data_IF_454964984909
#
_entry.id   IF_454964984909
#
_cell.length_a   1.000
_cell.length_b   1.000
_cell.length_c   1.000
_cell.angle_alpha   90.00
_cell.angle_beta   90.00
_cell.angle_gamma   90.00
#
_symmetry.space_group_name_H-M   'P 1'
#
loop_
_entity.id
_entity.type
_entity.pdbx_description
1 polymer ?
#
# COMPACT_ATOMS: atom_id res chain seq x y z
N UNK A 1 -10.75 -47.78 6.43
CA UNK A 1 -11.70 -47.05 5.92
C UNK A 1 -10.28 -45.98 5.58
N UNK A 2 -10.46 -44.93 4.29
CA UNK A 2 -9.97 -44.40 4.08
C UNK A 2 -9.63 -43.52 4.70
N UNK A 3 -8.51 -42.57 4.63
CA UNK A 3 -7.52 -41.06 4.71
C UNK A 3 -8.85 -40.07 4.75
N UNK A 4 -9.23 -39.25 5.58
CA UNK A 4 -8.91 -37.66 5.80
C UNK A 4 -7.96 -37.08 6.20
N UNK A 5 -6.71 -36.94 5.27
CA UNK A 5 -5.92 -35.78 4.56
C UNK A 5 -7.04 -34.21 4.95
N UNK A 6 -6.25 -33.52 5.70
CA UNK A 6 -6.52 -31.85 5.52
C UNK A 6 -5.60 -31.43 6.71
N UNK A 7 -3.95 -31.29 6.26
CA UNK A 7 -3.17 -30.00 7.07
C UNK A 7 -4.10 -28.87 6.11
N UNK A 8 -4.30 -28.25 7.81
CA UNK A 8 -4.96 -26.99 7.99
C UNK A 8 -3.91 -25.54 6.87
N UNK A 9 -4.09 -25.87 5.86
CA UNK A 9 -2.71 -24.93 4.89
C UNK A 9 -3.58 -23.07 5.12
N UNK A 10 -2.12 -23.06 4.86
CA UNK A 10 -1.74 -21.09 4.82
C UNK A 10 -3.11 -20.25 5.63
N UNK A 11 -2.72 -20.29 6.42
CA UNK A 11 -2.74 -19.17 7.10
C UNK A 11 -1.82 -17.65 5.87
N UNK A 12 -3.14 -17.40 5.56
CA UNK A 12 -2.88 -16.54 4.37
C UNK A 12 -1.72 -15.18 5.62
N UNK A 13 -0.67 -15.56 5.01
CA UNK A 13 0.40 -14.91 5.75
C UNK A 13 0.29 -13.50 4.77
N UNK A 14 -0.62 -12.59 4.78
CA UNK A 14 -0.46 -11.30 4.91
C UNK A 14 1.31 -11.00 4.83
N UNK A 15 2.04 -10.94 3.61
CA UNK A 15 3.53 -10.83 3.40
C UNK A 15 3.48 -9.23 4.40
N UNK A 16 4.26 -9.78 5.58
CA UNK A 16 4.64 -8.94 6.29
C UNK A 16 5.28 -7.83 6.20
N UNK A 17 4.93 -6.44 6.73
CA UNK A 17 5.66 -5.00 6.12
C UNK A 17 7.09 -5.27 6.05
N UNK A 18 7.82 -5.95 6.99
CA UNK A 18 9.55 -7.03 6.64
C UNK A 18 9.85 -7.11 5.42
N UNK A 19 8.87 -7.97 4.82
CA UNK A 19 9.08 -8.47 3.52
C UNK A 19 8.79 -7.84 2.40
N UNK A 20 7.71 -6.81 2.47
CA UNK A 20 7.67 -5.70 1.65
C UNK A 20 9.15 -4.92 1.58
N UNK A 21 9.28 -4.18 2.90
CA UNK A 21 10.77 -3.66 3.05
C UNK A 21 12.23 -4.15 2.43
N UNK A 22 11.87 -5.41 2.55
CA UNK A 22 12.50 -6.43 2.32
C UNK A 22 13.55 -6.53 0.44
N UNK A 23 12.20 -6.54 0.16
CA UNK A 23 11.64 -6.69 -1.89
C UNK A 23 11.76 -5.29 -1.85
N UNK A 24 11.71 -4.41 -1.57
CA UNK A 24 11.19 -2.59 -1.53
C UNK A 24 12.27 -1.97 -2.16
N UNK A 25 13.44 -1.72 -2.03
CA UNK A 25 14.54 -0.77 -3.20
C UNK A 25 15.90 -2.21 -3.50
N UNK A 26 15.96 -2.38 -4.93
CA UNK A 26 16.93 -2.64 -5.58
C UNK A 26 18.41 -2.07 -5.15
N UNK A 27 19.20 -2.46 -4.86
CA UNK A 27 20.04 -1.82 -5.02
C UNK A 27 20.61 -0.84 -5.82
N UNK A 28 20.84 0.30 -5.59
CA UNK A 28 20.66 1.89 -6.24
C UNK A 28 19.73 2.26 -7.02
N UNK A 29 18.26 2.19 -6.38
CA UNK A 29 17.09 3.16 -6.57
C UNK A 29 17.58 4.85 -5.79
N UNK A 30 17.74 5.58 -6.52
CA UNK A 30 17.94 6.90 -6.37
C UNK A 30 16.20 7.08 -5.68
N UNK A 31 15.89 7.59 -4.55
CA UNK A 31 14.63 8.10 -4.06
C UNK A 31 15.18 9.65 -4.37
N UNK A 32 14.13 10.48 -5.51
CA UNK A 32 13.90 11.51 -4.98
C UNK A 32 13.21 12.09 -3.84
N UNK A 33 13.55 13.47 -3.17
CA UNK A 33 12.82 13.92 -2.56
C UNK A 33 11.53 14.11 -2.97
N UNK A 34 11.20 14.95 -3.89
CA UNK A 34 9.94 14.86 -3.98
C UNK A 34 8.99 13.50 -3.98
N UNK A 35 9.52 12.39 -4.52
CA UNK A 35 8.65 10.72 -4.44
C UNK A 35 8.32 10.55 -2.55
N UNK A 36 9.93 11.09 -1.70
CA UNK A 36 9.56 10.76 -0.33
C UNK A 36 8.36 12.48 0.12
N UNK A 37 8.13 13.20 -0.33
CA UNK A 37 7.08 14.14 0.02
C UNK A 37 5.86 13.29 -0.83
N UNK A 38 5.22 12.98 -1.90
CA UNK A 38 4.62 12.26 -2.17
C UNK A 38 3.99 10.97 -1.77
N UNK A 39 5.02 10.50 -0.93
CA UNK A 39 4.88 9.09 -0.12
C UNK A 39 4.23 9.67 1.11
N UNK A 40 4.53 10.99 1.47
CA UNK A 40 4.02 11.54 2.77
C UNK A 40 2.84 12.24 2.81
N UNK A 41 2.43 13.13 1.46
CA UNK A 41 0.91 13.54 0.78
C UNK A 41 0.16 12.53 0.94
N UNK A 42 0.36 11.69 0.40
CA UNK A 42 -0.65 10.44 0.27
C UNK A 42 -0.74 9.60 1.46
N UNK A 43 -0.73 9.22 2.34
CA UNK A 43 -0.27 8.94 3.53
C UNK A 43 -1.01 9.72 4.75
N UNK A 44 -0.71 10.94 4.38
CA UNK A 44 -1.68 11.85 5.26
C UNK A 44 -3.06 12.31 4.81
N UNK A 45 -3.17 12.03 3.46
CA UNK A 45 -4.43 12.39 2.73
C UNK A 45 -5.13 10.78 3.54
N UNK A 46 -4.99 9.86 3.43
CA UNK A 46 -5.81 8.80 3.67
C UNK A 46 -5.75 8.39 5.37
N UNK A 47 -4.86 9.21 5.98
CA UNK A 47 -5.01 9.00 7.41
C UNK A 47 -6.20 10.06 7.79
N UNK A 48 -6.14 11.63 7.05
CA UNK A 48 -7.37 11.79 7.38
C UNK A 48 -8.80 11.83 6.59
N UNK A 49 -8.57 10.93 5.95
CA UNK A 49 -9.95 10.00 5.04
C UNK A 49 -10.51 8.73 6.28
N UNK A 50 -9.77 7.76 6.89
CA UNK A 50 -10.06 7.00 7.27
C UNK A 50 -10.68 7.28 8.62
N UNK A 51 -9.90 9.03 8.86
CA UNK A 51 -10.99 9.40 10.47
C UNK A 51 -11.74 10.10 10.20
N UNK A 52 -12.46 10.70 8.61
CA UNK A 52 -13.57 11.47 8.58
C UNK A 52 -14.62 10.30 8.21
N UNK A 53 -15.74 10.69 8.79
CA UNK A 53 -16.68 9.60 8.44
C UNK A 53 -17.53 10.01 6.91
N UNK A 54 -16.75 10.44 6.11
CA UNK A 54 -17.45 10.50 4.97
C UNK A 54 -16.19 10.61 3.88
N UNK A 55 -16.35 9.35 3.06
CA UNK A 55 -15.55 9.14 1.81
C UNK A 55 -15.55 10.06 0.81
N UNK A 56 -15.80 11.36 1.20
CA UNK A 56 -15.46 12.60 0.27
C UNK A 56 -14.95 13.16 0.34
N UNK A 57 -13.81 12.82 -0.74
CA UNK A 57 -12.23 13.55 -0.48
C UNK A 57 -10.74 12.21 0.06
N UNK A 58 -11.37 11.40 -0.32
CA UNK A 58 -10.72 10.40 0.17
C UNK A 58 -9.48 10.10 -0.71
N UNK A 59 -8.43 9.58 -1.10
CA UNK A 59 -7.75 9.79 -2.03
C UNK A 59 -8.23 8.57 -2.59
N UNK A 60 -8.16 8.59 -4.25
CA UNK A 60 -8.78 7.99 -5.09
C UNK A 60 -8.29 6.53 -5.50
N UNK A 61 -8.07 5.44 -5.64
CA UNK A 61 -7.42 4.55 -6.64
C UNK A 61 -6.73 5.00 -7.68
N UNK A 62 -6.88 5.87 -8.47
CA UNK A 62 -5.89 7.03 -9.33
C UNK A 62 -4.76 7.48 -8.59
N UNK A 63 -5.36 8.08 -7.35
CA UNK A 63 -3.76 8.54 -6.49
C UNK A 63 -3.04 8.04 -6.31
N UNK A 64 -3.40 6.24 -6.05
CA UNK A 64 -2.31 5.38 -5.54
C UNK A 64 -1.73 5.35 -6.64
N UNK A 65 -2.36 4.88 -7.72
CA UNK A 65 -1.91 4.85 -9.10
C UNK A 65 -0.26 5.05 -9.51
N UNK A 66 -1.08 6.69 -9.83
CA UNK A 66 0.26 7.84 -9.80
C UNK A 66 1.12 7.58 -9.22
N UNK A 67 1.45 7.62 -7.71
CA UNK A 67 2.24 7.22 -6.57
C UNK A 67 3.01 5.41 -7.31
N UNK A 68 2.38 4.96 -7.64
CA UNK A 68 2.77 3.16 -7.98
C UNK A 68 3.99 3.42 -9.36
N UNK A 69 3.32 4.23 -10.21
CA UNK A 69 4.04 4.15 -11.70
C UNK A 69 5.73 5.02 -11.11
N UNK A 70 5.81 5.73 -10.27
CA UNK A 70 6.95 6.19 -10.14
C UNK A 70 7.88 5.15 -8.89
N UNK A 71 7.30 4.08 -8.63
CA UNK A 71 7.92 3.12 -7.63
C UNK A 71 8.42 1.93 -8.31
N UNK A 72 9.57 1.13 -8.02
CA UNK A 72 9.98 -0.20 -8.11
C UNK A 72 8.97 -1.07 -8.49
N UNK A 73 9.09 -1.93 -9.73
CA UNK A 73 8.09 -2.62 -9.71
C UNK A 73 7.22 -3.42 -8.79
N UNK A 74 8.47 -4.25 -8.01
CA UNK A 74 7.58 -4.42 -6.93
C UNK A 74 6.44 -4.06 -6.31
N UNK A 75 6.82 -2.61 -5.96
CA UNK A 75 5.55 -2.45 -5.15
C UNK A 75 4.69 -1.69 -5.94
N UNK A 76 5.01 -1.25 -7.15
CA UNK A 76 4.23 -1.34 -8.49
C UNK A 76 2.84 -1.77 -8.11
N UNK A 77 3.21 -3.30 -8.22
CA UNK A 77 2.21 -4.47 -8.48
C UNK A 77 1.06 -4.08 -7.20
N UNK A 78 2.27 -4.02 -6.02
CA UNK A 78 1.47 -4.29 -4.85
C UNK A 78 0.19 -2.97 -4.43
N UNK A 79 0.76 -1.77 -4.89
CA UNK A 79 0.10 -0.65 -4.79
C UNK A 79 -1.50 -0.86 -5.85
N UNK A 80 -0.86 -1.36 -7.17
CA UNK A 80 -1.97 -1.70 -8.29
C UNK A 80 -2.43 -2.52 -7.77
N UNK A 81 -2.52 -3.90 -7.06
CA UNK A 81 -3.97 -4.56 -5.97
C UNK A 81 -4.05 -4.13 -5.08
N UNK A 82 -3.97 -2.82 -4.46
CA UNK A 82 -4.39 -2.07 -3.62
C UNK A 82 -5.39 -1.19 -4.04
N UNK A 83 -5.16 -0.26 -4.92
CA UNK A 83 -6.13 0.60 -5.85
C UNK A 83 -7.01 0.04 -6.38
N UNK A 84 -7.52 -1.11 -7.17
CA UNK A 84 -8.29 -1.88 -7.33
C UNK A 84 -8.90 -2.41 -6.55
N UNK A 85 -8.87 -2.50 -5.48
CA UNK A 85 -9.16 -3.24 -4.33
C UNK A 85 -9.96 -1.78 -3.58
N UNK A 86 -9.33 -0.71 -3.48
CA UNK A 86 -10.16 0.79 -3.66
C UNK A 86 -11.31 1.05 -4.26
N UNK A 87 -11.13 0.47 -5.77
CA UNK A 87 -12.07 0.75 -6.73
C UNK A 87 -12.98 -0.13 -6.75
N UNK A 88 -12.80 -1.21 -6.27
CA UNK A 88 -14.04 -2.09 -6.40
C UNK A 88 -14.73 -1.82 -4.96
N UNK A 89 -13.90 -1.40 -3.63
CA UNK A 89 -15.08 -1.46 -2.93
C UNK A 89 -15.39 -0.34 -3.08
N UNK A 90 -15.36 1.13 -3.72
CA UNK A 90 -16.10 1.83 -3.94
C UNK A 90 -17.62 1.82 -5.64
N UNK A 91 -16.71 0.87 -6.22
CA UNK A 91 -18.09 0.53 -7.20
C UNK A 91 -19.00 -0.12 -6.47
N UNK A 92 -18.92 -0.82 -5.94
CA UNK A 92 -19.85 -1.40 -4.38
C UNK A 92 -20.63 -0.85 -3.37
N UNK A 93 -20.06 0.38 -3.53
CA UNK A 93 -20.01 1.69 -1.98
C UNK A 93 -19.95 0.86 -0.79
N UNK A 94 -19.05 -0.06 -0.39
CA UNK A 94 -18.89 -0.77 0.64
C UNK A 94 -17.49 0.11 1.39
N UNK A 95 -17.82 1.05 2.21
CA UNK A 95 -17.96 2.25 3.09
C UNK A 95 -16.56 0.97 4.11
N UNK A 96 -16.60 0.24 4.39
CA UNK A 96 -16.08 -0.47 5.25
C UNK A 96 -14.81 -1.32 4.75
N UNK A 97 -15.11 -2.05 3.88
CA UNK A 97 -13.63 -2.24 2.96
C UNK A 97 -13.06 -1.31 1.98
N UNK A 98 -13.55 -0.03 1.79
CA UNK A 98 -12.71 1.33 1.09
C UNK A 98 -11.75 1.32 2.48
N UNK A 99 -12.34 1.76 3.81
CA UNK A 99 -11.70 1.48 4.71
C UNK A 99 -10.10 0.94 5.25
N UNK A 100 -10.70 -0.14 5.00
CA UNK A 100 -10.05 -1.67 5.12
C UNK A 100 -8.87 -1.11 3.69
N UNK A 101 -8.82 -0.93 2.61
CA UNK A 101 -8.25 -0.81 1.97
C UNK A 101 -6.96 0.36 2.30
N UNK A 102 -7.87 1.51 2.61
CA UNK A 102 -6.59 2.91 2.50
C UNK A 102 -5.75 2.48 3.65
N UNK A 103 -6.08 1.95 5.33
CA UNK A 103 -5.50 1.46 6.05
C UNK A 103 -4.60 0.19 5.47
N UNK A 104 -4.62 -0.67 4.66
CA UNK A 104 -4.10 -1.34 3.78
C UNK A 104 -2.74 -0.83 3.17
N UNK A 105 -2.92 0.58 2.18
CA UNK A 105 -2.17 1.55 1.32
C UNK A 105 -1.39 1.91 2.44
N UNK A 106 -1.83 2.56 3.83
CA UNK A 106 -1.36 3.92 4.06
C UNK A 106 0.26 2.83 5.18
N UNK A 107 -0.34 1.35 5.37
CA UNK A 107 0.34 0.18 6.08
C UNK A 107 1.79 0.67 5.14
N UNK A 108 1.09 0.06 4.06
CA UNK A 108 2.48 0.02 2.60
C UNK A 108 3.12 0.99 2.37
N UNK A 109 2.83 2.13 2.71
CA UNK A 109 3.09 4.12 2.49
C UNK A 109 4.74 3.92 3.56
N UNK A 110 3.57 3.47 4.90
CA UNK A 110 4.87 3.59 6.20
C UNK A 110 5.66 2.56 5.67
N UNK A 111 5.68 1.37 5.55
CA UNK A 111 7.15 0.02 5.49
C UNK A 111 7.79 1.10 4.02
N UNK A 112 6.64 1.41 3.08
CA UNK A 112 8.02 1.75 2.24
C UNK A 112 9.07 3.53 2.47
N UNK A 113 8.29 4.19 3.08
CA UNK A 113 8.96 5.35 3.90
C UNK A 113 9.94 5.05 4.85
N UNK A 114 9.46 3.81 5.88
CA UNK A 114 10.77 3.25 6.50
C UNK A 114 12.29 2.88 5.77
N UNK A 115 11.82 2.22 4.85
CA UNK A 115 13.03 1.56 4.08
C UNK A 115 13.66 2.53 2.68
N UNK A 116 12.70 3.30 2.54
CA UNK A 116 13.27 5.14 1.69
C UNK A 116 14.25 6.16 2.44
N UNK A 117 13.66 6.12 3.66
CA UNK A 117 14.55 6.97 4.91
C UNK A 117 16.18 6.96 4.98
N UNK A 118 16.98 5.85 4.70
CA UNK A 118 18.49 5.15 4.98
C UNK A 118 18.54 5.94 3.71
N UNK A 119 18.15 5.90 2.47
CA UNK A 119 18.27 6.10 1.52
C UNK A 119 18.03 7.25 0.18
N UNK A 120 17.27 8.57 1.27
CA UNK A 120 17.06 9.34 0.89
C UNK A 120 18.76 10.13 0.79
N UNK A 121 19.31 10.74 -0.06
CA UNK A 121 20.35 11.72 -0.43
C UNK A 121 19.49 12.99 0.12
N UNK A 122 20.56 13.56 0.93
CA UNK A 122 20.29 14.87 1.32
C UNK A 122 21.23 16.15 0.29
N UNK A 123 20.13 16.66 -0.78
CA UNK A 123 20.78 17.35 -1.53
C UNK A 123 21.56 18.66 -0.89
#
# INVERSE_FOLDING_TARGET
MHQNDEPLDAAATTPGLEAVAAQVVPAGTVIDEHLFEDILELEGALRLSTTATAGIGAPRATDIEKLADELPQAITARLQELADGVRSATIAGDLTKIRECHLDVIDTLVALRAALWPLKTEE
#
